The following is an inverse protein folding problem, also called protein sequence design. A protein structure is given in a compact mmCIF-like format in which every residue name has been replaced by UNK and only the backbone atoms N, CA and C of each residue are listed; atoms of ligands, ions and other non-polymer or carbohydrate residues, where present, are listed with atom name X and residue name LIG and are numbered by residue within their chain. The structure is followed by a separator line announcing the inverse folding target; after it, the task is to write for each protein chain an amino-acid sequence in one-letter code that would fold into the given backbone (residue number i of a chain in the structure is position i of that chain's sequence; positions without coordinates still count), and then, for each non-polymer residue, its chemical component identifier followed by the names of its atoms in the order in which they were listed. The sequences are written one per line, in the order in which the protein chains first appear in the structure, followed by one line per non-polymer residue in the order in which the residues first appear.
data_IF_925970615948
#
_entry.id   IF_925970615948
#
_cell.length_a   1.000
_cell.length_b   1.000
_cell.length_c   1.000
_cell.angle_alpha   90.00
_cell.angle_beta   90.00
_cell.angle_gamma   90.00
#
_symmetry.space_group_name_H-M   'P 1'
#
loop_
_entity.id
_entity.type
_entity.pdbx_description
1 polymer ?
#
# COMPACT_ATOMS: atom_id res chain seq x y z
N UNK A 1 18.77 -80.15 9.61
CA UNK A 1 17.55 -79.33 9.19
C UNK A 1 18.31 -78.02 9.42
N UNK A 2 18.62 -77.58 8.43
CA UNK A 2 17.98 -76.18 7.53
C UNK A 2 16.87 -75.14 7.64
N UNK A 3 17.67 -74.29 7.29
CA UNK A 3 16.62 -72.99 6.83
C UNK A 3 16.55 -72.08 7.88
N UNK A 4 16.70 -70.50 8.12
CA UNK A 4 17.11 -69.99 7.33
C UNK A 4 18.03 -68.39 7.47
N UNK A 5 19.26 -68.01 7.08
CA UNK A 5 19.39 -66.71 6.78
C UNK A 5 18.52 -65.38 6.61
N UNK A 6 17.60 -64.63 7.08
CA UNK A 6 16.69 -63.76 6.53
C UNK A 6 17.58 -62.32 6.74
N UNK A 7 17.62 -62.14 5.37
CA UNK A 7 17.77 -60.73 5.27
C UNK A 7 17.94 -59.16 5.69
N UNK A 8 19.31 -58.88 5.56
CA UNK A 8 19.65 -58.39 4.14
C UNK A 8 18.66 -57.56 3.53
N UNK A 9 18.14 -57.24 3.86
CA UNK A 9 17.92 -55.53 3.38
C UNK A 9 17.67 -54.55 4.14
N UNK A 10 18.67 -53.75 5.14
CA UNK A 10 18.54 -52.70 5.06
C UNK A 10 18.25 -51.98 3.70
N UNK A 11 17.00 -51.68 3.16
CA UNK A 11 16.20 -50.45 2.77
C UNK A 11 16.80 -49.68 3.56
N UNK A 12 17.98 -48.94 2.71
CA UNK A 12 18.52 -47.45 3.03
C UNK A 12 17.38 -46.65 1.88
N UNK A 13 16.34 -46.45 2.78
CA UNK A 13 15.60 -45.07 2.27
C UNK A 13 16.60 -43.97 2.13
N UNK A 14 17.40 -44.11 1.11
CA UNK A 14 17.32 -43.00 0.67
C UNK A 14 16.63 -41.99 0.05
N UNK A 15 15.80 -41.30 1.08
CA UNK A 15 15.10 -39.94 1.25
C UNK A 15 16.18 -39.18 -0.21
N UNK A 16 15.72 -39.53 -1.23
CA UNK A 16 16.06 -38.65 -2.73
C UNK A 16 15.01 -37.53 -2.33
N UNK A 17 15.43 -36.40 -1.27
CA UNK A 17 15.12 -34.68 -1.54
C UNK A 17 15.85 -34.70 -2.99
N UNK A 18 14.94 -34.61 -3.72
CA UNK A 18 14.29 -34.35 -5.03
C UNK A 18 15.07 -32.96 -4.99
N UNK A 19 15.98 -32.17 -4.88
CA UNK A 19 16.48 -30.65 -4.41
C UNK A 19 15.92 -30.27 -5.65
N UNK A 20 14.20 -29.69 -5.19
CA UNK A 20 13.82 -29.15 -6.46
C UNK A 20 14.30 -27.76 -6.01
N UNK A 21 15.06 -26.94 -7.12
CA UNK A 21 15.27 -25.76 -7.39
C UNK A 21 14.26 -24.81 -8.11
N UNK A 22 14.06 -23.57 -7.15
CA UNK A 22 13.24 -22.89 -7.43
C UNK A 22 13.75 -21.89 -7.98
N UNK A 23 13.33 -20.96 -8.97
CA UNK A 23 14.25 -20.26 -9.65
C UNK A 23 13.68 -18.73 -9.67
N UNK A 24 14.10 -17.19 -9.19
CA UNK A 24 14.39 -16.20 -9.52
C UNK A 24 14.85 -15.68 -10.70
N UNK A 25 14.13 -14.45 -11.03
CA UNK A 25 15.33 -13.41 -12.11
C UNK A 25 15.92 -12.10 -11.89
N UNK A 26 16.62 -12.30 -12.34
CA UNK A 26 17.54 -11.00 -12.33
C UNK A 26 17.68 -10.57 -13.34
N UNK A 27 16.92 -8.94 -13.14
CA UNK A 27 16.73 -8.09 -14.62
C UNK A 27 17.03 -6.69 -14.22
N UNK A 28 18.56 -6.72 -15.55
CA UNK A 28 18.70 -5.44 -15.38
C UNK A 28 18.21 -4.80 -16.39
N UNK A 29 17.47 -3.29 -16.17
CA UNK A 29 17.04 -2.31 -16.91
C UNK A 29 17.73 -1.60 -17.54
N UNK A 30 18.20 -1.06 -19.19
CA UNK A 30 19.08 -0.70 -19.57
C UNK A 30 18.93 1.06 -19.57
N UNK A 31 19.87 1.95 -19.27
CA UNK A 31 19.70 3.39 -18.98
C UNK A 31 18.62 4.52 -19.54
N UNK A 32 18.18 5.20 -19.78
CA UNK A 32 17.08 6.25 -20.89
C UNK A 32 17.86 7.82 -20.44
N UNK A 33 17.59 8.42 -21.62
CA UNK A 33 17.80 9.66 -21.41
C UNK A 33 16.26 10.09 -20.68
N UNK A 34 16.78 10.86 -19.59
CA UNK A 34 15.18 11.10 -18.81
C UNK A 34 15.24 10.98 -17.34
N UNK A 35 15.05 9.66 -16.61
CA UNK A 35 14.87 8.90 -15.66
C UNK A 35 15.85 8.30 -15.31
N UNK A 36 17.08 7.06 -15.71
CA UNK A 36 17.87 6.82 -14.77
C UNK A 36 18.90 6.88 -15.90
N UNK A 37 19.73 7.90 -15.81
CA UNK A 37 21.05 7.62 -16.40
C UNK A 37 22.36 6.66 -16.45
N UNK A 38 22.19 5.67 -15.50
CA UNK A 38 22.88 4.20 -15.27
C UNK A 38 22.10 2.97 -15.03
N UNK A 39 20.80 2.92 -15.79
CA UNK A 39 20.26 2.11 -15.86
C UNK A 39 19.63 1.32 -14.08
N UNK A 40 19.08 0.81 -14.07
CA UNK A 40 18.78 -0.05 -12.34
C UNK A 40 18.83 -1.32 -12.37
N UNK A 41 18.06 -2.20 -11.24
CA UNK A 41 18.46 -3.43 -11.26
C UNK A 41 17.25 -3.92 -10.62
N UNK A 42 16.47 -5.34 -11.36
CA UNK A 42 15.16 -5.87 -10.80
C UNK A 42 15.27 -7.23 -10.30
N UNK A 43 14.75 -7.40 -9.53
CA UNK A 43 14.75 -9.35 -8.66
C UNK A 43 13.04 -9.53 -8.74
N UNK A 44 12.41 -10.54 -9.33
CA UNK A 44 11.61 -11.31 -9.78
C UNK A 44 11.47 -12.57 -8.67
N UNK A 45 10.37 -12.58 -7.95
CA UNK A 45 10.21 -14.13 -7.73
C UNK A 45 8.51 -14.58 -7.69
N UNK A 46 8.47 -14.85 -8.72
CA UNK A 46 7.25 -15.34 -9.40
C UNK A 46 6.65 -14.56 -10.11
N UNK A 47 5.34 -13.98 -9.48
CA UNK A 47 4.53 -12.62 -10.11
C UNK A 47 4.87 -11.24 -9.54
N UNK A 48 5.97 -11.34 -8.39
CA UNK A 48 6.05 -10.16 -8.05
C UNK A 48 7.54 -9.83 -8.08
N UNK A 49 8.00 -8.19 -8.59
CA UNK A 49 8.81 -7.90 -9.07
C UNK A 49 8.94 -6.65 -7.96
N UNK A 50 10.64 -6.72 -7.42
CA UNK A 50 11.01 -5.84 -6.54
C UNK A 50 12.48 -5.04 -7.32
N UNK A 51 12.38 -3.66 -7.27
CA UNK A 51 13.47 -3.20 -7.84
C UNK A 51 13.43 -1.70 -7.35
N UNK A 52 15.00 -0.91 -6.91
CA UNK A 52 15.34 -0.02 -6.60
C UNK A 52 14.86 1.02 -7.58
N UNK A 53 14.62 2.36 -7.55
CA UNK A 53 14.22 3.65 -8.32
C UNK A 53 14.37 4.74 -7.32
N UNK A 54 14.83 5.76 -8.56
CA UNK A 54 15.36 6.88 -7.34
C UNK A 54 13.69 7.75 -7.96
N UNK A 55 13.57 8.36 -7.19
CA UNK A 55 12.09 9.54 -6.93
C UNK A 55 11.99 10.45 -5.96
N UNK A 56 11.78 11.56 -6.36
CA UNK A 56 11.49 12.65 -5.37
C UNK A 56 12.59 12.66 -4.40
N UNK A 57 14.00 12.78 -5.04
CA UNK A 57 15.05 12.49 -4.24
C UNK A 57 15.66 11.56 -3.67
N UNK A 58 14.91 10.82 -4.01
CA UNK A 58 14.97 9.14 -2.88
C UNK A 58 15.25 8.34 -3.34
N UNK A 59 16.09 7.46 -3.26
CA UNK A 59 15.80 5.69 -4.02
C UNK A 59 14.86 4.97 -2.55
N UNK A 60 13.95 4.58 -3.76
CA UNK A 60 12.94 3.74 -3.13
C UNK A 60 13.03 2.31 -3.09
N UNK A 61 12.57 1.11 -2.42
CA UNK A 61 11.96 -0.35 -3.53
C UNK A 61 10.62 -0.24 -3.75
N UNK A 62 10.36 -0.72 -4.81
CA UNK A 62 9.20 -0.54 -5.13
C UNK A 62 8.90 -2.25 -5.33
N UNK A 63 7.63 -2.58 -5.47
CA UNK A 63 6.85 -3.98 -5.86
C UNK A 63 6.07 -3.99 -6.49
N UNK A 64 5.80 -4.37 -7.78
CA UNK A 64 5.31 -4.27 -9.02
C UNK A 64 4.65 -5.77 -9.10
N UNK A 65 3.88 -5.50 -9.63
CA UNK A 65 3.38 -7.02 -10.25
C UNK A 65 3.81 -7.33 -12.11
N UNK A 66 4.57 -8.34 -12.21
CA UNK A 66 5.25 -8.73 -13.34
C UNK A 66 4.97 -8.40 -14.73
N UNK A 67 3.60 -8.43 -14.68
CA UNK A 67 2.84 -8.01 -16.58
C UNK A 67 2.99 -6.66 -16.10
N UNK A 68 2.63 -5.75 -15.02
CA UNK A 68 2.78 -4.31 -15.12
C UNK A 68 3.97 -3.89 -15.51
N UNK A 69 4.96 -4.89 -14.83
CA UNK A 69 6.16 -3.95 -14.93
C UNK A 69 6.85 -4.72 -16.42
N UNK A 70 6.83 -5.57 -17.21
CA UNK A 70 7.21 -5.56 -18.29
C UNK A 70 6.41 -4.42 -19.17
N UNK A 71 5.34 -4.61 -18.81
CA UNK A 71 4.79 -3.82 -19.81
C UNK A 71 5.58 -2.24 -19.98
N UNK A 72 5.47 -1.58 -18.46
CA UNK A 72 5.98 -0.54 -18.47
C UNK A 72 7.52 -0.09 -18.71
N UNK A 73 8.14 -1.30 -19.02
CA UNK A 73 9.65 -0.78 -19.12
C UNK A 73 9.58 -1.36 -20.21
N UNK A 74 9.38 -2.70 -21.06
CA UNK A 74 9.35 -2.74 -22.42
C UNK A 74 8.48 -2.17 -23.16
N UNK A 75 7.41 -1.59 -23.51
CA UNK A 75 6.46 -1.13 -24.21
C UNK A 75 5.84 0.29 -23.98
N UNK A 76 5.90 0.99 -22.52
CA UNK A 76 5.65 2.32 -22.74
C UNK A 76 6.86 3.11 -22.31
N UNK A 77 8.24 2.72 -21.64
CA UNK A 77 9.53 3.36 -21.46
C UNK A 77 10.40 3.19 -22.69
N UNK A 78 10.13 1.68 -23.53
CA UNK A 78 10.98 1.01 -24.47
C UNK A 78 12.31 1.14 -24.34
N UNK A 79 12.66 0.38 -23.14
CA UNK A 79 13.68 -0.05 -22.47
C UNK A 79 13.93 -1.72 -23.00
N UNK A 80 15.46 -1.90 -23.11
CA UNK A 80 16.16 -3.08 -23.45
C UNK A 80 15.52 -3.58 -21.72
N UNK A 81 15.39 -4.83 -21.35
CA UNK A 81 15.90 -6.01 -20.33
C UNK A 81 16.45 -7.55 -20.55
N UNK A 82 17.66 -6.82 -19.73
CA UNK A 82 18.53 -8.28 -20.15
C UNK A 82 18.12 -8.89 -18.42
N UNK A 83 17.51 -10.24 -18.50
CA UNK A 83 17.24 -11.43 -17.77
C UNK A 83 18.12 -12.51 -17.70
N UNK A 84 18.30 -12.65 -16.38
CA UNK A 84 19.27 -13.55 -15.96
C UNK A 84 18.71 -14.59 -14.92
N UNK A 85 18.08 -15.80 -14.94
CA UNK A 85 17.27 -16.85 -14.56
C UNK A 85 18.35 -17.38 -13.38
N UNK A 86 18.41 -17.55 -12.44
CA UNK A 86 18.83 -17.79 -11.08
C UNK A 86 18.65 -19.00 -10.15
N UNK A 87 18.69 -19.95 -9.97
CA UNK A 87 18.31 -21.89 -9.70
C UNK A 87 19.24 -21.39 -8.23
N UNK A 88 17.91 -21.30 -7.46
CA UNK A 88 18.91 -21.70 -5.73
C UNK A 88 17.47 -22.48 -4.59
N UNK A 89 17.82 -23.51 -4.10
CA UNK A 89 17.21 -24.28 -3.23
C UNK A 89 15.66 -23.73 -2.91
N UNK A 90 14.52 -23.65 -2.76
CA UNK A 90 13.17 -23.56 -2.24
C UNK A 90 13.00 -22.83 -0.81
N UNK A 91 14.26 -23.37 0.16
CA UNK A 91 14.33 -22.41 1.27
C UNK A 91 15.19 -21.32 1.04
N UNK A 92 16.01 -20.93 0.25
CA UNK A 92 16.68 -19.84 -0.39
C UNK A 92 15.82 -18.98 -1.06
N UNK A 93 14.82 -19.67 -1.85
CA UNK A 93 14.06 -18.77 -2.60
C UNK A 93 13.23 -17.98 -1.97
N UNK A 94 12.87 -19.10 -0.83
CA UNK A 94 11.70 -18.28 0.26
C UNK A 94 12.35 -17.45 0.75
N UNK A 95 13.47 -18.01 1.58
CA UNK A 95 14.26 -16.44 2.46
C UNK A 95 14.44 -14.96 1.57
N UNK A 96 14.54 -15.05 0.18
CA UNK A 96 15.03 -13.97 -0.04
C UNK A 96 13.87 -13.30 -0.62
N UNK A 97 13.01 -14.20 -1.22
CA UNK A 97 11.48 -13.27 -1.38
C UNK A 97 10.83 -12.57 0.27
N UNK A 98 10.72 -13.24 1.64
CA UNK A 98 10.53 -12.88 2.48
C UNK A 98 11.03 -11.60 2.51
N UNK A 99 12.89 -11.74 2.40
CA UNK A 99 13.91 -10.36 2.93
C UNK A 99 13.01 -9.16 1.99
N UNK A 100 12.60 -9.70 0.96
CA UNK A 100 12.24 -8.55 -0.21
C UNK A 100 10.99 -7.91 0.18
N UNK A 101 10.03 -8.81 0.21
CA UNK A 101 8.60 -8.32 1.28
C UNK A 101 8.77 -7.59 2.43
N UNK A 102 9.87 -7.78 3.08
CA UNK A 102 10.26 -7.44 4.86
C UNK A 102 10.64 -5.58 4.46
N UNK A 103 11.35 -5.58 3.44
CA UNK A 103 12.14 -4.88 3.25
C UNK A 103 11.31 -3.70 2.90
N UNK A 104 10.46 -4.16 2.21
CA UNK A 104 9.10 -3.37 1.44
C UNK A 104 8.46 -2.54 2.20
N UNK A 105 7.85 -3.28 3.18
CA UNK A 105 7.06 -3.18 4.18
C UNK A 105 7.29 -2.37 5.35
N UNK A 106 8.95 -2.45 5.70
CA UNK A 106 9.22 -1.50 6.37
C UNK A 106 9.50 -0.28 6.04
N UNK A 107 9.74 -0.01 4.45
CA UNK A 107 9.97 1.21 3.87
C UNK A 107 8.57 2.06 3.65
N UNK A 108 7.75 1.22 3.27
CA UNK A 108 6.43 1.76 3.19
C UNK A 108 5.42 2.17 4.41
N UNK A 109 6.07 1.35 5.61
CA UNK A 109 5.42 1.93 6.86
C UNK A 109 6.28 3.25 7.44
N UNK A 110 8.08 3.51 7.14
CA UNK A 110 8.54 4.58 7.59
C UNK A 110 8.29 5.68 6.65
N UNK A 111 8.30 5.81 5.37
CA UNK A 111 7.85 6.74 4.59
C UNK A 111 5.93 7.64 5.21
N UNK A 112 5.22 6.38 5.39
CA UNK A 112 3.65 7.17 5.68
C UNK A 112 4.13 7.75 6.78
N UNK A 113 5.20 6.97 7.96
CA UNK A 113 4.99 8.27 9.21
C UNK A 113 5.96 9.10 8.97
N UNK A 114 7.17 9.40 7.62
CA UNK A 114 7.60 10.85 7.88
C UNK A 114 6.53 11.31 7.17
N UNK A 115 5.79 11.01 6.17
CA UNK A 115 4.84 12.00 5.34
C UNK A 115 3.31 12.74 6.51
N UNK A 116 3.49 11.52 7.62
CA UNK A 116 2.44 12.26 8.80
C UNK A 116 3.20 13.40 9.50
N UNK A 117 4.66 12.92 9.54
CA UNK A 117 5.19 14.41 10.76
C UNK A 117 5.43 15.56 9.31
N UNK A 118 5.64 15.36 8.17
CA UNK A 118 5.84 16.46 7.52
C UNK A 118 4.33 17.34 7.24
N UNK A 119 3.34 16.68 7.06
CA UNK A 119 2.25 17.19 7.46
C UNK A 119 1.95 18.15 8.90
N UNK A 120 2.17 17.21 9.79
CA UNK A 120 1.83 17.89 11.04
C UNK A 120 3.03 19.11 11.55
N UNK A 121 4.12 19.23 10.73
CA UNK A 121 4.81 20.50 10.63
C UNK A 121 4.12 21.41 9.93
N UNK A 122 3.70 20.80 8.94
CA UNK A 122 2.97 22.23 8.19
C UNK A 122 1.94 22.61 8.33
N UNK A 123 0.60 22.03 9.56
CA UNK A 123 0.00 22.31 10.08
C UNK A 123 0.36 23.48 11.48
N UNK A 124 1.60 22.90 12.42
CA UNK A 124 1.83 23.69 13.21
C UNK A 124 2.56 25.15 12.54
N UNK A 125 3.17 25.43 11.28
CA UNK A 125 3.54 26.43 10.80
C UNK A 125 2.23 27.25 10.43
N UNK A 126 1.55 26.11 9.97
CA UNK A 126 0.23 27.57 9.69
C UNK A 126 -0.67 27.71 11.19
N UNK A 127 -0.63 27.39 11.45
CA UNK A 127 -1.59 27.67 12.88
C UNK A 127 -0.35 28.69 13.50
N UNK A 128 0.66 28.68 13.80
CA UNK A 128 1.74 29.59 14.30
C UNK A 128 1.44 31.09 13.31
N UNK A 129 1.27 30.86 12.13
CA UNK A 129 1.49 32.12 11.67
C UNK A 129 -0.71 32.54 11.51
N UNK A 130 -1.31 31.96 11.76
CA UNK A 130 -2.46 32.31 11.50
C UNK A 130 -2.43 32.84 13.14
N UNK A 131 -2.32 32.22 13.90
CA UNK A 131 -2.20 33.27 15.45
C UNK A 131 -1.19 34.55 15.45
N UNK A 132 -0.34 34.60 14.94
CA UNK A 132 0.53 35.71 14.64
C UNK A 132 -0.08 36.82 13.57
N UNK A 133 -0.82 36.51 12.72
CA UNK A 133 -1.40 37.02 11.46
C UNK A 133 -2.40 38.10 11.93
N UNK A 134 -2.85 39.42 12.38
CA UNK A 134 -3.57 40.28 11.43
C UNK A 134 -3.47 40.73 10.24
N UNK A 135 -2.68 40.24 9.68
CA UNK A 135 -2.05 40.27 8.19
C UNK A 135 -2.65 39.32 7.29
N UNK A 136 -3.33 39.88 6.36
CA UNK A 136 -3.95 38.26 5.32
C UNK A 136 -2.99 37.57 5.23
N UNK A 137 -3.53 35.79 5.06
CA UNK A 137 -2.77 34.78 4.76
C UNK A 137 -2.19 34.59 3.59
N UNK A 138 -0.63 33.89 3.19
CA UNK A 138 -0.62 33.71 1.87
C UNK A 138 -1.22 32.74 1.49
N UNK A 139 -1.85 32.82 -0.02
CA UNK A 139 -2.24 31.83 -0.61
C UNK A 139 -2.05 30.43 -0.09
N UNK A 140 -3.06 29.20 0.14
CA UNK A 140 -2.98 27.98 0.79
C UNK A 140 -2.08 27.44 -1.03
N UNK A 141 -1.38 26.42 -0.85
CA UNK A 141 -1.13 25.78 -2.09
C UNK A 141 -2.30 24.54 -2.39
N UNK A 142 -3.08 25.07 -3.35
CA UNK A 142 -4.25 24.22 -3.66
C UNK A 142 -4.50 22.98 -3.30
N UNK A 143 -3.78 22.22 -2.50
CA UNK A 143 -4.43 21.41 -1.36
C UNK A 143 -4.64 21.54 -0.27
N UNK A 144 -5.73 22.10 -0.34
CA UNK A 144 -6.17 22.55 1.24
C UNK A 144 -5.70 21.21 2.42
N UNK A 145 -5.57 21.72 3.43
CA UNK A 145 -5.34 20.75 4.39
C UNK A 145 -6.59 19.91 4.96
N UNK A 146 -6.99 18.51 4.25
CA UNK A 146 -7.64 17.53 4.28
C UNK A 146 -7.51 16.97 5.78
N UNK A 147 -7.72 17.14 6.62
CA UNK A 147 -7.80 16.24 7.55
C UNK A 147 -8.85 15.15 7.39
N UNK A 148 -8.00 13.31 7.01
CA UNK A 148 -9.37 12.88 7.11
C UNK A 148 -9.78 12.82 8.86
N UNK A 149 -10.80 12.18 9.04
CA UNK A 149 -11.59 12.43 10.24
C UNK A 149 -11.98 13.48 10.88
N UNK A 150 -11.74 14.66 10.89
CA UNK A 150 -12.72 16.48 11.08
C UNK A 150 -13.56 16.34 10.77
N UNK A 151 -14.79 15.33 10.67
CA UNK A 151 -16.29 15.80 10.12
C UNK A 151 -16.83 16.58 11.52
N UNK A 152 -16.17 17.69 11.20
CA UNK A 152 -16.93 18.69 12.17
C UNK A 152 -17.00 20.04 10.72
N UNK A 153 -18.41 19.18 10.25
CA UNK A 153 -19.19 20.31 9.89
C UNK A 153 -19.91 21.52 10.56
N UNK A 154 -19.24 22.93 10.66
CA UNK A 154 -19.59 23.87 10.84
C UNK A 154 -20.15 24.87 9.91
N UNK A 155 -21.00 25.22 9.59
CA UNK A 155 -21.36 26.40 8.89
C UNK A 155 -21.22 27.95 9.72
N UNK A 156 -20.99 28.84 9.14
CA UNK A 156 -20.54 30.52 9.33
C UNK A 156 -21.81 30.78 10.23
N UNK A 157 -22.78 30.24 9.44
CA UNK A 157 -24.06 30.40 11.12
C UNK A 157 -23.66 30.20 12.03
N UNK A 158 -23.11 28.97 12.37
CA UNK A 158 -23.07 28.56 13.78
C UNK A 158 -22.05 29.56 15.19
N UNK A 159 -22.03 30.31 14.57
CA UNK A 159 -20.87 31.50 15.01
C UNK A 159 -21.37 32.53 15.05
N UNK A 160 -22.32 32.96 14.78
CA UNK A 160 -23.15 34.51 14.84
C UNK A 160 -23.68 34.37 16.41
N UNK A 161 -22.81 35.43 16.85
CA UNK A 161 -22.54 36.22 18.27
C UNK A 161 -24.56 36.64 18.75
N UNK A 162 -25.02 36.73 17.66
CA UNK A 162 -26.30 36.61 17.81
C UNK A 162 -27.52 35.55 18.37
N UNK A 163 -26.58 34.39 17.87
CA UNK A 163 -27.65 33.14 18.26
C UNK A 163 -27.44 32.25 19.67
N UNK A 164 -28.10 33.13 20.07
CA UNK A 164 -28.46 32.70 21.47
C UNK A 164 -28.84 31.07 21.56
N UNK A 165 -28.25 30.10 21.43
CA UNK A 165 -28.96 28.84 21.37
C UNK A 165 -28.37 28.55 22.74
N UNK A 166 -28.93 27.92 23.57
CA UNK A 166 -28.79 27.97 25.23
C UNK A 166 -28.04 26.54 25.09
N UNK A 167 -26.45 26.95 25.62
CA UNK A 167 -25.68 25.57 25.54
C UNK A 167 -25.99 24.63 26.43
N UNK A 168 -26.44 23.97 25.79
CA UNK A 168 -26.82 22.45 26.52
C UNK A 168 -28.49 21.12 25.63
N UNK A 169 -28.84 21.73 24.63
CA UNK A 169 -29.53 20.81 23.35
C UNK A 169 -28.53 20.48 22.65
N UNK A 170 -27.93 19.15 22.27
CA UNK A 170 -27.30 18.72 20.92
C UNK A 170 -28.41 18.37 20.39
N UNK A 171 -29.21 18.95 19.21
CA UNK A 171 -29.89 18.55 18.28
C UNK A 171 -29.15 17.97 17.09
N UNK A 172 -28.12 16.82 17.58
CA UNK A 172 -27.19 16.04 16.50
C UNK A 172 -27.71 15.25 15.66
N UNK A 173 -29.11 14.86 16.06
CA UNK A 173 -30.28 13.95 15.75
C UNK A 173 -31.27 13.93 14.34
N UNK A 174 -31.31 15.49 14.02
CA UNK A 174 -32.37 15.45 12.58
C UNK A 174 -30.86 15.50 11.13
N UNK A 175 -29.98 15.78 11.24
CA UNK A 175 -29.59 15.46 9.85
C UNK A 175 -28.71 13.92 9.72
N UNK A 176 -28.49 13.55 10.73
CA UNK A 176 -28.01 12.07 10.92
C UNK A 176 -29.05 10.83 10.24
N UNK A 177 -30.84 11.18 10.54
CA UNK A 177 -31.59 10.28 10.07
C UNK A 177 -31.90 11.17 8.90
N UNK A 178 -31.48 12.07 7.48
CA UNK A 178 -32.02 11.78 6.78
C UNK A 178 -31.41 11.31 5.77
N UNK A 179 -29.84 11.87 6.28
CA UNK A 179 -28.66 11.13 5.26
C UNK A 179 -28.99 9.18 5.50
N UNK A 180 -28.92 8.60 6.22
CA UNK A 180 -29.34 7.06 6.41
C UNK A 180 -30.46 6.98 6.21
N UNK A 181 -31.85 7.61 6.02
CA UNK A 181 -32.69 7.50 5.36
C UNK A 181 -32.71 7.50 3.53
N UNK A 182 -31.66 8.51 3.03
CA UNK A 182 -31.23 8.34 2.02
C UNK A 182 -30.33 7.30 1.22
N UNK A 183 -29.03 7.16 2.39
CA UNK A 183 -28.40 5.26 1.80
C UNK A 183 -29.23 4.62 2.00
N UNK A 184 -30.23 4.08 2.78
CA UNK A 184 -30.78 3.16 3.18
C UNK A 184 -31.54 2.65 1.36
N UNK A 185 -32.38 3.90 0.95
CA UNK A 185 -32.96 4.31 -0.24
C UNK A 185 -32.30 3.53 -1.80
N UNK A 186 -31.24 4.05 -1.31
CA UNK A 186 -29.80 4.16 -2.41
C UNK A 186 -29.35 2.35 -2.64
N UNK A 187 -29.55 1.72 -0.90
CA UNK A 187 -28.97 0.49 -1.04
C UNK A 187 -30.30 -0.62 -1.51
N UNK A 188 -31.43 0.31 -1.35
CA UNK A 188 -32.46 -0.88 -1.38
C UNK A 188 -32.99 -0.73 -2.63
N UNK A 189 -32.69 0.26 -4.02
CA UNK A 189 -32.63 0.40 -4.96
C UNK A 189 -31.63 -0.66 -5.46
N UNK A 190 -30.44 -0.75 -5.05
CA UNK A 190 -29.23 -1.01 -5.70
C UNK A 190 -29.66 -2.56 -5.43
N UNK A 191 -30.09 -3.12 -4.49
CA UNK A 191 -29.51 -4.21 -3.79
C UNK A 191 -30.88 -4.93 -3.12
N UNK A 192 -32.38 -4.36 -3.39
CA UNK A 192 -33.67 -5.06 -3.02
C UNK A 192 -33.69 -5.23 -1.50
N UNK A 193 -34.74 -4.85 -1.07
CA UNK A 193 -35.18 -4.69 0.37
C UNK A 193 -34.91 -6.00 1.19
N UNK A 194 -34.69 -6.98 0.72
CA UNK A 194 -33.96 -8.11 1.15
C UNK A 194 -32.64 -8.05 1.73
N UNK A 195 -31.61 -7.43 0.90
CA UNK A 195 -30.11 -7.13 1.51
C UNK A 195 -30.05 -6.92 2.99
N UNK A 196 -30.84 -5.83 3.21
CA UNK A 196 -30.34 -5.09 4.67
C UNK A 196 -30.71 -6.67 5.87
N UNK A 197 -31.41 -7.14 5.59
CA UNK A 197 -32.38 -7.95 6.85
C UNK A 197 -31.20 -9.12 6.23
N UNK A 198 -30.77 -9.77 5.44
CA UNK A 198 -29.42 -11.04 5.15
C UNK A 198 -28.40 -10.45 5.76
N UNK A 199 -27.86 -9.14 5.44
CA UNK A 199 -26.48 -8.83 6.13
C UNK A 199 -26.30 -8.56 7.94
N UNK A 200 -27.84 -8.48 8.48
CA UNK A 200 -27.89 -8.37 9.56
C UNK A 200 -27.89 -9.44 10.45
N UNK A 201 -28.14 -10.77 10.23
CA UNK A 201 -27.77 -12.09 10.51
C UNK A 201 -26.53 -12.72 10.60
N UNK A 202 -25.70 -12.32 9.29
CA UNK A 202 -24.32 -12.82 9.28
C UNK A 202 -23.81 -11.91 10.26
#
# INVERSE_FOLDING_TARGET
MRLKPYLACLVVLLSINTANADLFQYIYIEANEGSSSGGHVAVQFGDEVFHYQYQNGLIRLFKQDADSFHFEYRMLQNRPLHIADIEVSASTFSLLQEHFKLRFWQQDRQFKQFSALQKDGHLLEWLLQSNNARTSPLPLPDNSLTLPGTGLFFNDSDFDPGSKSKAGTCEATQSSRSILTMLRSQIESAHSNAFLAQRRTE
#
